data_IF_200647093507
#
_entry.id   IF_200647093507
#
_cell.length_a   1.000
_cell.length_b   1.000
_cell.length_c   1.000
_cell.angle_alpha   90.00
_cell.angle_beta   90.00
_cell.angle_gamma   90.00
#
_symmetry.space_group_name_H-M   'P 1'
#
loop_
_entity.id
_entity.type
_entity.pdbx_description
1 polymer ?
#
# COMPACT_ATOMS: atom_id res chain seq x y z
N UNK A 1 -7.25 20.28 36.04
CA UNK A 1 -6.20 19.44 35.55
C UNK A 1 -6.34 18.49 34.32
N UNK A 2 -7.49 18.40 33.71
CA UNK A 2 -7.51 17.52 32.67
C UNK A 2 -7.45 18.50 30.94
N UNK A 3 -8.06 19.88 31.39
CA UNK A 3 -8.34 20.77 30.53
C UNK A 3 -6.66 21.71 30.41
N UNK A 4 -5.91 21.07 31.00
CA UNK A 4 -4.72 22.18 31.31
C UNK A 4 -3.59 20.99 30.78
N UNK A 5 -4.03 19.47 30.64
CA UNK A 5 -3.29 18.75 30.06
C UNK A 5 -4.02 18.99 28.54
N UNK A 6 -4.67 18.84 28.06
CA UNK A 6 -5.67 18.74 26.53
C UNK A 6 -4.76 20.07 25.81
N UNK A 7 -4.93 21.29 26.77
CA UNK A 7 -4.36 22.38 25.77
C UNK A 7 -3.00 22.48 25.78
N UNK A 8 -1.85 21.77 26.52
CA UNK A 8 -0.90 21.26 26.36
C UNK A 8 -0.54 20.75 25.58
N UNK A 9 -1.23 19.58 25.14
CA UNK A 9 -1.01 18.51 24.26
C UNK A 9 -1.24 19.15 22.73
N UNK A 10 -2.46 19.73 22.85
CA UNK A 10 -2.41 20.35 21.38
C UNK A 10 -1.68 21.10 20.54
N UNK A 11 -0.89 22.23 21.62
CA UNK A 11 -0.14 23.54 21.59
C UNK A 11 1.18 22.35 20.83
N UNK A 12 1.76 21.61 21.65
CA UNK A 12 2.94 20.45 21.57
C UNK A 12 2.63 20.18 20.40
N UNK A 13 1.30 19.12 19.90
CA UNK A 13 1.04 18.46 18.40
C UNK A 13 1.83 19.93 17.44
N UNK A 14 0.83 20.90 17.47
CA UNK A 14 1.04 21.80 16.37
C UNK A 14 2.28 22.34 16.21
N UNK A 15 3.10 22.53 17.23
CA UNK A 15 4.52 23.01 17.39
C UNK A 15 5.42 21.87 16.80
N UNK A 16 5.38 20.40 17.07
CA UNK A 16 6.11 19.47 16.37
C UNK A 16 5.67 19.84 14.86
N UNK A 17 4.48 19.62 14.49
CA UNK A 17 4.18 19.63 13.37
C UNK A 17 4.96 20.80 12.29
N UNK A 18 4.75 22.03 12.79
CA UNK A 18 5.40 22.91 12.03
C UNK A 18 6.29 22.92 11.91
N UNK A 19 7.60 22.40 12.96
CA UNK A 19 8.75 22.28 13.22
C UNK A 19 9.68 21.09 12.15
N UNK A 20 8.65 19.96 12.24
CA UNK A 20 8.95 18.94 11.45
C UNK A 20 8.75 19.53 10.11
N UNK A 21 7.71 20.19 9.36
CA UNK A 21 7.93 20.76 8.13
C UNK A 21 8.78 21.57 7.50
N UNK A 22 9.09 22.66 8.67
CA UNK A 22 10.24 23.23 8.25
C UNK A 22 11.64 22.84 8.29
N UNK A 23 11.93 21.40 9.18
CA UNK A 23 13.14 21.18 8.72
C UNK A 23 13.12 19.97 7.54
N UNK A 24 11.94 19.69 7.11
CA UNK A 24 11.47 18.78 5.86
C UNK A 24 12.01 19.70 4.55
N UNK A 25 11.41 21.13 5.01
CA UNK A 25 11.80 22.00 3.76
C UNK A 25 13.46 22.02 3.28
N UNK A 26 14.02 21.98 4.51
CA UNK A 26 14.77 22.10 4.57
C UNK A 26 16.36 21.29 4.07
N UNK A 27 15.51 19.49 3.79
CA UNK A 27 15.69 18.57 3.70
C UNK A 27 15.41 17.96 2.64
N UNK A 28 15.34 18.91 1.30
CA UNK A 28 14.70 18.24 0.51
C UNK A 28 14.77 16.69 -0.30
N UNK A 29 16.57 16.36 -0.12
CA UNK A 29 16.83 14.94 -0.74
C UNK A 29 15.91 13.99 -0.31
N UNK A 30 15.50 13.88 1.21
CA UNK A 30 15.21 13.10 2.50
C UNK A 30 13.60 13.14 1.81
N UNK A 31 13.24 14.68 1.81
CA UNK A 31 11.58 14.83 1.65
C UNK A 31 11.28 14.55 0.27
N UNK A 32 12.03 14.40 -1.07
CA UNK A 32 11.52 14.41 -2.43
C UNK A 32 11.71 12.64 -2.32
N UNK A 33 12.69 11.65 -1.48
CA UNK A 33 12.59 10.47 -1.38
C UNK A 33 11.40 9.43 -0.35
N UNK A 34 11.18 10.57 0.52
CA UNK A 34 9.39 9.99 1.29
C UNK A 34 8.64 10.07 0.54
N UNK A 35 8.41 11.36 -0.41
CA UNK A 35 7.25 11.39 -1.53
C UNK A 35 7.29 10.19 -2.80
N UNK A 36 8.57 10.57 -2.80
CA UNK A 36 8.56 9.34 -3.79
C UNK A 36 8.31 7.89 -3.60
N UNK A 37 8.62 7.03 -2.61
CA UNK A 37 8.17 6.09 -2.16
C UNK A 37 6.86 5.84 -1.64
N UNK A 38 6.21 7.26 -0.91
CA UNK A 38 5.06 6.81 -0.83
C UNK A 38 3.69 6.99 -2.64
N UNK A 39 4.06 7.50 -2.93
CA UNK A 39 3.71 7.70 -4.28
C UNK A 39 3.58 6.34 -5.30
N UNK A 40 4.93 5.97 -5.33
CA UNK A 40 5.52 4.46 -5.80
C UNK A 40 4.65 3.40 -4.81
N UNK A 41 4.33 3.52 -3.80
CA UNK A 41 3.63 2.44 -3.14
C UNK A 41 2.00 2.67 -3.04
N UNK A 42 1.80 3.80 -3.10
CA UNK A 42 0.30 4.19 -3.59
C UNK A 42 0.09 3.48 -4.90
N UNK A 43 0.50 3.55 -6.00
CA UNK A 43 0.10 3.09 -7.21
C UNK A 43 0.20 1.34 -7.16
N UNK A 44 1.44 0.98 -6.98
CA UNK A 44 1.75 -0.50 -6.49
C UNK A 44 0.76 -1.08 -5.65
N UNK A 45 -0.08 -0.58 -4.69
CA UNK A 45 -1.48 -1.08 -4.04
C UNK A 45 -2.91 -1.79 -5.09
N UNK A 46 -2.46 -1.03 -6.70
CA UNK A 46 -3.78 -1.38 -7.58
C UNK A 46 -2.86 -2.33 -8.01
N UNK A 47 -2.01 -3.07 -7.95
CA UNK A 47 -1.39 -4.13 -9.02
C UNK A 47 -1.93 -5.41 -7.96
N UNK A 48 -2.11 -5.39 -7.29
CA UNK A 48 -3.17 -6.77 -6.72
C UNK A 48 -4.15 -7.25 -7.35
N UNK A 49 -3.99 -8.40 -8.02
CA UNK A 49 -5.23 -8.49 -9.11
C UNK A 49 -6.37 -8.29 -8.37
N UNK A 50 -7.46 -7.89 -8.96
CA UNK A 50 -8.59 -7.91 -8.74
C UNK A 50 -9.54 -9.38 -8.96
N UNK A 51 -9.10 -10.12 -8.44
CA UNK A 51 -9.84 -11.61 -8.75
C UNK A 51 -10.88 -11.33 -8.33
N UNK A 52 -12.04 -11.06 -9.35
CA UNK A 52 -13.29 -11.31 -9.30
C UNK A 52 -13.69 -12.98 -9.11
N UNK A 53 -13.39 -12.78 -7.59
CA UNK A 53 -13.72 -14.06 -7.39
C UNK A 53 -15.43 -13.98 -6.93
N UNK A 54 -16.63 -14.60 -8.20
CA UNK A 54 -17.77 -14.69 -7.70
C UNK A 54 -18.25 -15.06 -6.45
N UNK A 55 -17.64 -15.87 -5.44
CA UNK A 55 -17.90 -16.22 -4.27
C UNK A 55 -17.74 -14.99 -3.29
N UNK A 56 -17.04 -14.13 -3.25
CA UNK A 56 -16.42 -13.37 -2.42
C UNK A 56 -16.53 -11.88 -2.50
N UNK A 57 -17.07 -11.63 -3.49
CA UNK A 57 -17.26 -10.18 -4.18
C UNK A 57 -16.26 -9.78 -4.96
N UNK A 58 -16.10 -8.69 -5.18
CA UNK A 58 -15.53 -7.52 -5.82
C UNK A 58 -13.40 -7.47 -5.32
N UNK A 59 -13.12 -7.71 -4.22
CA UNK A 59 -11.91 -8.10 -3.61
C UNK A 59 -11.73 -9.12 -3.36
N UNK A 60 -10.64 -9.71 -3.43
CA UNK A 60 -10.08 -10.89 -2.85
C UNK A 60 -9.69 -10.50 -1.05
N UNK A 61 -10.38 -11.82 0.22
CA UNK A 61 -10.30 -11.62 1.51
C UNK A 61 -9.12 -10.70 1.84
N UNK A 62 -7.97 -11.55 1.29
CA UNK A 62 -6.74 -10.47 1.91
C UNK A 62 -6.24 -9.48 1.38
N UNK A 63 -7.25 -8.61 1.01
CA UNK A 63 -7.07 -6.93 0.28
C UNK A 63 -7.48 -6.40 1.76
N UNK A 64 -8.28 -7.10 2.36
CA UNK A 64 -8.35 -6.01 3.97
C UNK A 64 -6.81 -6.42 4.24
N UNK A 65 -5.78 -6.53 4.96
CA UNK A 65 -4.83 -6.28 5.23
C UNK A 65 -3.97 -5.74 4.48
N UNK A 66 -4.12 -5.62 3.27
CA UNK A 66 -3.60 -4.27 2.59
C UNK A 66 -4.13 -2.74 2.69
N UNK A 67 -5.46 -2.75 3.08
CA UNK A 67 -5.91 -1.66 3.64
C UNK A 67 -5.78 -1.14 5.16
N UNK A 68 -5.99 -1.88 5.80
CA UNK A 68 -5.33 -1.91 7.25
C UNK A 68 -4.01 -1.58 7.34
N UNK A 69 -2.91 -2.29 6.34
CA UNK A 69 -1.36 -1.76 6.49
C UNK A 69 -1.80 -0.11 5.95
N UNK A 70 -2.06 0.26 5.33
CA UNK A 70 -2.13 1.93 3.88
C UNK A 70 -2.46 2.73 5.75
N UNK A 71 -3.41 2.04 6.66
CA UNK A 71 -3.89 2.90 7.85
C UNK A 71 -2.73 3.02 8.89
N UNK A 72 -2.03 1.93 8.91
CA UNK A 72 -1.03 2.10 9.68
C UNK A 72 0.23 2.65 9.14
N UNK A 73 0.43 2.54 7.91
CA UNK A 73 1.22 3.53 7.61
C UNK A 73 1.48 5.41 7.78
N UNK A 74 -0.06 5.58 6.85
CA UNK A 74 -0.67 6.92 7.51
C UNK A 74 -0.40 7.42 8.86
N UNK A 75 -1.00 6.25 9.76
CA UNK A 75 -0.62 6.63 11.65
C UNK A 75 0.97 6.49 12.28
N UNK A 76 2.02 5.90 11.33
CA UNK A 76 3.15 6.30 11.30
C UNK A 76 3.49 7.71 10.61
N UNK A 77 3.30 7.81 9.44
CA UNK A 77 4.16 9.34 9.02
C UNK A 77 2.90 10.21 9.73
N UNK A 78 2.16 10.13 10.55
CA UNK A 78 1.52 11.44 11.66
C UNK A 78 1.81 11.51 12.64
N UNK A 79 2.37 10.64 13.32
CA UNK A 79 3.13 10.11 14.44
C UNK A 79 4.97 10.71 14.30
N UNK A 80 5.22 10.49 13.71
CA UNK A 80 6.54 10.70 12.78
C UNK A 80 6.37 12.69 13.16
N UNK A 81 5.84 12.99 12.12
CA UNK A 81 5.42 14.26 11.95
C UNK A 81 5.02 15.19 13.56
N UNK A 82 4.34 14.48 14.15
CA UNK A 82 3.95 15.08 15.54
C UNK A 82 4.92 15.16 16.74
N UNK A 83 5.91 14.16 16.42
CA UNK A 83 7.01 13.66 17.23
C UNK A 83 6.94 12.89 18.07
N UNK A 84 6.09 12.11 17.54
CA UNK A 84 5.45 10.59 18.98
C UNK A 84 5.89 9.77 17.76
N UNK A 85 7.58 9.40 17.61
CA UNK A 85 8.13 8.33 17.85
C UNK A 85 8.63 7.28 17.81
N UNK A 86 8.39 7.26 18.92
CA UNK A 86 7.89 5.70 19.63
C UNK A 86 6.60 4.63 18.74
N UNK A 87 5.74 5.43 19.22
CA UNK A 87 4.60 5.17 18.62
C UNK A 87 4.26 5.28 17.17
N UNK A 88 4.98 5.68 16.07
CA UNK A 88 5.51 5.72 14.81
C UNK A 88 5.96 4.08 14.74
N UNK A 89 7.01 4.05 15.52
CA UNK A 89 7.38 2.25 14.83
C UNK A 89 6.90 1.72 15.51
N UNK A 90 5.90 1.25 16.42
CA UNK A 90 4.59 0.39 16.50
C UNK A 90 3.92 0.18 15.04
N UNK A 91 3.58 1.34 14.87
CA UNK A 91 2.42 1.71 13.09
C UNK A 91 3.47 1.04 12.34
N UNK A 92 4.59 1.45 12.13
CA UNK A 92 5.54 0.80 11.30
C UNK A 92 5.73 -1.06 11.42
N UNK A 93 5.58 -1.75 12.48
CA UNK A 93 5.93 -2.63 12.55
C UNK A 93 4.36 -3.60 12.20
N UNK A 94 3.58 -3.13 12.51
CA UNK A 94 2.01 -3.05 12.13
C UNK A 94 2.06 -3.47 10.34
N UNK A 95 2.67 -2.16 10.08
CA UNK A 95 2.57 -1.79 8.26
C UNK A 95 3.43 -2.95 7.49
N UNK A 96 4.21 -3.96 8.22
CA UNK A 96 4.88 -4.59 7.72
C UNK A 96 4.80 -5.97 8.13
N UNK A 97 3.79 -6.01 8.97
CA UNK A 97 3.03 -7.34 9.35
C UNK A 97 2.13 -7.67 8.37
N UNK A 98 0.89 -6.65 8.40
CA UNK A 98 -0.62 -6.67 7.74
C UNK A 98 0.31 -6.72 6.33
N UNK A 99 1.48 -6.32 5.39
CA UNK A 99 1.61 -6.71 4.05
C UNK A 99 1.84 -8.15 4.53
N UNK A 100 3.06 -8.29 5.13
CA UNK A 100 3.37 -9.88 5.37
C UNK A 100 2.22 -10.73 4.80
N UNK A 101 1.16 -10.81 6.01
CA UNK A 101 -0.18 -11.58 5.81
C UNK A 101 -0.87 -11.02 5.07
N UNK A 102 -0.82 -10.18 3.92
CA UNK A 102 -1.67 -10.29 2.95
C UNK A 102 -0.77 -10.64 1.58
N UNK A 103 0.33 -11.16 1.60
CA UNK A 103 1.17 -12.12 0.94
C UNK A 103 1.10 -13.45 1.28
N UNK A 104 0.60 -13.78 2.05
CA UNK A 104 0.85 -14.90 2.92
C UNK A 104 -0.15 -15.67 3.04
N UNK A 105 -1.36 -15.35 2.99
CA UNK A 105 -3.26 -15.20 2.91
C UNK A 105 -3.04 -15.29 1.33
N UNK A 106 -2.73 -14.50 0.30
CA UNK A 106 -2.20 -14.42 -1.20
C UNK A 106 -1.88 -15.85 -1.72
N UNK A 107 -1.04 -16.45 -0.81
CA UNK A 107 0.14 -17.76 -1.96
C UNK A 107 -0.83 -18.34 -1.20
N UNK A 108 -1.15 -19.19 0.05
CA UNK A 108 -1.88 -19.55 0.95
C UNK A 108 -2.87 -20.60 0.28
N UNK A 109 -3.80 -19.43 -0.07
CA UNK A 109 -5.42 -19.69 -0.52
C UNK A 109 -5.96 -20.37 0.14
N UNK A 110 -5.22 -19.73 1.39
CA UNK A 110 -6.50 -20.25 2.76
C UNK A 110 -7.34 -19.22 3.27
N UNK A 111 -8.43 -19.40 2.31
CA UNK A 111 -9.65 -18.40 3.31
C UNK A 111 -10.26 -18.50 4.56
N UNK A 112 -10.08 -19.87 4.99
CA UNK A 112 -11.08 -20.39 6.15
C UNK A 112 -9.45 -19.40 7.44
N UNK A 113 -8.65 -19.84 7.28
CA UNK A 113 -7.59 -19.65 7.91
C UNK A 113 -7.67 -17.77 7.93
N UNK A 114 -8.38 -17.25 6.82
CA UNK A 114 -8.28 -15.46 7.00
C UNK A 114 -9.71 -15.51 7.26
N UNK A 115 -10.59 -16.15 7.29
CA UNK A 115 -12.08 -15.92 8.26
C UNK A 115 -11.61 -15.94 9.56
N UNK A 116 -11.50 -17.17 9.93
CA UNK A 116 -10.95 -17.25 11.63
C UNK A 116 -10.30 -16.60 12.10
N UNK A 117 -9.18 -15.89 11.27
CA UNK A 117 -8.20 -14.33 11.97
C UNK A 117 -9.13 -13.60 12.16
N UNK A 118 -9.77 -13.01 10.88
CA UNK A 118 -10.63 -11.58 10.57
C UNK A 118 -11.95 -11.68 11.89
N UNK A 119 -12.25 -12.51 12.34
CA UNK A 119 -13.59 -13.00 13.45
C UNK A 119 -12.69 -13.06 14.57
N UNK A 120 -11.68 -13.01 14.64
CA UNK A 120 -10.74 -12.87 16.22
C UNK A 120 -10.85 -14.30 16.78
N UNK A 121 -11.20 -15.67 16.05
CA UNK A 121 -11.15 -16.99 16.30
C UNK A 121 -9.80 -17.59 16.16
N UNK A 122 -8.57 -16.87 15.33
CA UNK A 122 -7.56 -17.39 15.38
C UNK A 122 -6.10 -15.82 15.48
N UNK A 123 -5.32 -16.46 16.02
CA UNK A 123 -4.17 -15.74 16.84
C UNK A 123 -3.21 -14.93 15.62
N UNK A 124 -3.04 -13.63 15.51
CA UNK A 124 -2.03 -13.13 14.34
C UNK A 124 -1.03 -13.81 14.39
N UNK A 125 -0.73 -14.09 13.02
CA UNK A 125 0.68 -14.62 13.01
C UNK A 125 1.71 -13.72 13.21
N UNK A 126 2.69 -14.55 13.80
CA UNK A 126 3.93 -13.73 13.93
C UNK A 126 4.86 -13.51 13.02
N UNK A 127 5.61 -12.34 12.74
CA UNK A 127 5.89 -12.33 11.69
C UNK A 127 7.62 -13.20 11.63
N UNK A 128 7.94 -13.89 12.36
CA UNK A 128 8.93 -14.80 11.72
C UNK A 128 8.38 -16.24 11.22
N UNK A 129 7.30 -16.62 11.83
CA UNK A 129 6.36 -17.40 11.18
C UNK A 129 6.02 -16.93 9.35
N UNK A 130 5.13 -15.47 9.36
CA UNK A 130 5.07 -15.54 7.89
C UNK A 130 6.28 -15.45 6.72
N UNK A 131 7.68 -14.89 7.52
CA UNK A 131 8.92 -15.06 6.69
C UNK A 131 9.22 -16.31 6.60
N UNK A 132 9.25 -16.92 7.36
CA UNK A 132 9.53 -18.90 6.92
C UNK A 132 8.66 -19.28 5.77
N UNK A 133 7.05 -19.16 6.50
CA UNK A 133 6.30 -19.91 5.61
C UNK A 133 6.81 -18.99 3.97
N UNK A 134 6.64 -17.93 3.83
CA UNK A 134 6.61 -17.38 2.41
C UNK A 134 8.07 -17.54 1.63
N UNK A 135 9.30 -18.02 2.20
CA UNK A 135 10.38 -18.38 2.50
C UNK A 135 10.17 -20.17 1.67
N UNK A 136 9.53 -20.80 1.99
CA UNK A 136 9.27 -22.21 1.87
C UNK A 136 8.32 -22.70 0.87
N UNK A 137 7.48 -21.62 0.57
CA UNK A 137 6.03 -21.98 -0.16
C UNK A 137 5.62 -21.11 -1.41
N UNK A 138 6.78 -19.84 -1.25
CA UNK A 138 6.36 -18.81 -2.28
C UNK A 138 7.73 -19.01 -2.88
N UNK A 139 7.68 -19.62 -4.11
CA UNK A 139 9.33 -19.33 -4.91
C UNK A 139 9.73 -18.22 -5.52
N UNK A 140 8.82 -16.87 -5.95
CA UNK A 140 9.37 -15.97 -5.71
C UNK A 140 9.99 -15.25 -4.78
N UNK A 141 9.17 -15.09 -3.63
CA UNK A 141 10.19 -14.62 -2.01
C UNK A 141 10.96 -15.75 -1.95
N UNK A 142 11.13 -16.97 -2.39
CA UNK A 142 12.66 -17.72 -2.14
C UNK A 142 13.53 -17.29 -3.29
N UNK A 143 13.35 -16.52 -4.42
CA UNK A 143 14.11 -16.01 -5.64
C UNK A 143 14.45 -14.70 -5.05
N UNK A 144 13.69 -13.97 -4.39
CA UNK A 144 13.95 -12.70 -3.86
C UNK A 144 15.35 -13.15 -2.61
N UNK A 145 14.80 -13.80 -1.56
CA UNK A 145 15.72 -13.85 -1.17
C UNK A 145 17.30 -14.32 -1.11
N UNK A 146 17.14 -15.07 -2.49
CA UNK A 146 18.14 -15.51 -3.34
C UNK A 146 19.57 -14.04 -3.74
N UNK A 147 18.68 -12.90 -3.84
CA UNK A 147 19.58 -12.13 -4.59
C UNK A 147 19.46 -11.09 -3.39
N UNK A 148 19.03 -10.85 -2.73
CA UNK A 148 18.91 -9.41 -1.70
C UNK A 148 19.19 -9.71 -0.38
N UNK A 149 18.89 -11.02 0.19
CA UNK A 149 18.97 -11.36 1.65
C UNK A 149 17.81 -10.56 2.48
N UNK A 150 16.29 -10.88 1.56
CA UNK A 150 15.33 -10.07 2.25
C UNK A 150 14.73 -10.14 3.03
N UNK A 151 14.60 -11.42 3.47
CA UNK A 151 14.24 -11.99 4.85
C UNK A 151 15.58 -11.41 6.06
N UNK A 152 17.00 -11.47 5.62
CA UNK A 152 17.53 -10.69 6.77
C UNK A 152 17.69 -9.34 7.21
N UNK A 153 17.35 -8.53 5.96
CA UNK A 153 16.58 -7.17 5.88
C UNK A 153 15.43 -6.75 6.55
N UNK A 154 14.20 -7.97 6.74
CA UNK A 154 13.37 -7.24 7.26
C UNK A 154 13.28 -7.68 8.63
N UNK A 155 14.37 -8.79 8.95
CA UNK A 155 14.86 -9.25 10.62
C UNK A 155 15.84 -7.91 11.28
N UNK A 156 16.37 -7.35 10.67
CA UNK A 156 17.40 -6.42 10.77
C UNK A 156 16.51 -5.36 10.78
N UNK A 157 15.34 -4.62 10.35
CA UNK A 157 14.56 -3.78 10.42
C UNK A 157 13.62 -3.67 11.18
N UNK A 158 13.07 -5.18 11.55
CA UNK A 158 12.01 -5.19 12.76
C UNK A 158 13.08 -5.17 14.19
N UNK A 159 14.08 -5.94 14.40
CA UNK A 159 15.06 -5.70 15.40
C UNK A 159 15.17 -4.15 15.87
N UNK A 160 15.42 -3.37 14.76
CA UNK A 160 15.75 -1.97 15.09
C UNK A 160 15.09 -1.29 15.63
N UNK A 161 14.00 -1.33 15.04
CA UNK A 161 12.18 -0.72 15.40
C UNK A 161 12.00 -1.18 17.01
N UNK A 162 12.02 -2.60 17.43
CA UNK A 162 11.87 -3.30 18.94
C UNK A 162 12.71 -2.68 19.92
N UNK A 163 14.19 -2.60 19.46
CA UNK A 163 14.59 -1.55 20.52
C UNK A 163 13.96 -0.58 20.89
N UNK A 164 13.31 0.40 20.39
CA UNK A 164 12.21 1.73 20.67
C UNK A 164 11.04 0.96 21.24
N UNK A 165 10.39 -0.09 20.47
CA UNK A 165 8.95 -0.34 21.07
C UNK A 165 9.21 -1.14 22.25
N UNK A 166 10.35 -1.77 22.73
CA UNK A 166 10.37 -2.49 24.20
C UNK A 166 11.07 -1.82 25.40
N UNK A 167 11.84 -0.33 24.91
CA UNK A 167 12.37 0.42 25.53
C UNK A 167 13.89 -0.81 26.05
N UNK A 168 14.59 -0.91 25.04
CA UNK A 168 15.53 -1.73 25.36
C UNK A 168 16.64 -0.80 25.48
N UNK A 169 17.23 -1.13 26.68
CA UNK A 169 18.70 -0.41 26.79
C UNK A 169 18.29 1.30 27.15
N UNK A 170 19.65 2.26 27.18
CA UNK A 170 19.45 3.93 27.06
C UNK A 170 19.01 4.62 25.98
N UNK A 171 19.70 3.28 24.63
CA UNK A 171 19.70 4.16 23.18
C UNK A 171 17.93 3.63 22.70
N UNK A 172 17.23 2.71 23.43
CA UNK A 172 15.90 2.57 23.15
C UNK A 172 15.09 3.46 24.18
N UNK A 173 15.64 3.94 24.67
CA UNK A 173 14.63 5.07 25.61
C UNK A 173 14.09 6.68 25.11
N UNK A 174 12.98 6.84 25.57
CA UNK A 174 12.56 8.06 25.23
C UNK A 174 13.60 8.88 25.06
N UNK A 175 14.35 8.76 25.97
CA UNK A 175 15.58 10.11 26.27
C UNK A 175 16.24 10.13 24.95
N UNK A 176 16.39 8.84 24.40
CA UNK A 176 18.05 8.68 23.27
C UNK A 176 16.90 9.70 21.53
N UNK A 177 15.52 9.50 21.81
CA UNK A 177 14.65 10.18 20.55
C UNK A 177 14.29 11.79 21.30
N UNK A 178 13.65 11.61 22.17
CA UNK A 178 13.37 13.28 22.89
C UNK A 178 13.71 13.22 24.16
N UNK A 179 13.70 14.65 24.46
CA UNK A 179 13.84 15.22 25.97
C UNK A 179 12.83 14.37 27.00
N UNK A 180 12.57 14.93 27.92
CA UNK A 180 11.06 13.89 28.77
C UNK A 180 10.05 13.51 28.29
N UNK A 181 9.82 14.99 27.14
CA UNK A 181 8.42 15.52 26.79
C UNK A 181 8.10 14.23 25.97
N UNK A 182 6.59 13.89 26.18
CA UNK A 182 5.63 12.53 25.03
C UNK A 182 5.57 13.24 23.68
N UNK A 183 5.87 14.30 23.61
CA UNK A 183 5.38 15.22 22.46
C UNK A 183 6.66 16.46 22.09
N UNK A 184 7.51 16.01 21.26
CA UNK A 184 8.57 17.19 21.15
C UNK A 184 8.94 16.92 20.08
N UNK A 185 9.39 17.57 19.40
CA UNK A 185 9.96 17.91 18.29
C UNK A 185 11.94 17.40 17.99
N UNK A 186 12.14 16.25 17.93
CA UNK A 186 13.51 15.97 17.77
C UNK A 186 14.27 15.62 16.29
N UNK A 187 14.74 16.72 15.90
CA UNK A 187 16.03 16.44 14.36
C UNK A 187 16.08 14.76 13.85
N UNK A 188 16.25 14.29 15.41
CA UNK A 188 17.34 12.87 15.10
C UNK A 188 16.15 11.94 15.18
N UNK A 189 14.77 12.41 15.82
CA UNK A 189 13.80 11.50 16.04
C UNK A 189 12.69 11.69 14.86
N UNK A 190 13.07 12.61 13.82
CA UNK A 190 12.06 12.64 12.94
C UNK A 190 12.89 12.12 11.07
N UNK A 191 14.58 12.51 11.35
CA UNK A 191 14.88 11.68 10.60
C UNK A 191 14.99 10.13 10.42
N UNK A 192 15.68 9.71 11.90
CA UNK A 192 15.09 8.36 12.03
C UNK A 192 13.82 8.08 11.85
N UNK A 193 12.93 8.47 11.96
CA UNK A 193 11.63 8.26 11.98
C UNK A 193 11.37 8.13 10.23
N UNK A 194 11.31 9.10 9.40
CA UNK A 194 11.35 9.15 7.98
C UNK A 194 11.71 7.85 7.47
N UNK A 195 13.18 8.10 7.63
CA UNK A 195 14.32 6.78 7.09
C UNK A 195 13.53 5.26 7.34
N UNK A 196 13.05 5.30 8.49
CA UNK A 196 12.29 3.96 8.81
C UNK A 196 10.81 3.80 7.94
N UNK A 197 10.25 4.89 7.78
CA UNK A 197 9.11 4.67 6.78
C UNK A 197 9.56 4.50 5.60
N UNK A 198 10.71 5.14 4.92
CA UNK A 198 11.27 4.79 3.70
C UNK A 198 11.42 3.38 3.42
N UNK A 199 12.57 2.60 4.68
CA UNK A 199 12.51 1.60 4.44
C UNK A 199 11.54 0.20 4.54
N UNK A 200 10.91 0.51 5.46
CA UNK A 200 9.51 -0.17 5.58
C UNK A 200 9.13 -0.04 4.43
N UNK A 201 8.40 0.76 3.75
CA UNK A 201 7.78 0.91 2.25
C UNK A 201 8.68 -0.21 1.50
N UNK A 202 9.82 -0.04 1.02
CA UNK A 202 11.13 -0.50 -0.02
C UNK A 202 10.70 -2.32 0.53
N UNK A 203 10.87 -2.71 1.59
CA UNK A 203 10.78 -3.94 1.92
C UNK A 203 9.69 -4.46 1.45
N UNK A 204 8.39 -4.10 1.99
CA UNK A 204 7.43 -4.50 1.63
C UNK A 204 7.41 -4.52 0.39
N UNK A 205 7.71 -3.24 -0.52
CA UNK A 205 7.29 -3.63 -2.14
C UNK A 205 8.35 -4.16 -2.67
N UNK A 206 9.12 -4.94 -2.48
CA UNK A 206 10.41 -5.96 -2.85
C UNK A 206 9.66 -7.04 -2.76
N UNK A 207 8.71 -7.67 -2.04
CA UNK A 207 8.22 -8.66 -1.98
C UNK A 207 6.80 -8.27 -3.02
N UNK A 208 6.01 -7.67 -3.12
CA UNK A 208 4.92 -7.16 -3.79
C UNK A 208 5.19 -7.44 -5.12
N UNK A 209 6.18 -6.53 -5.64
CA UNK A 209 6.74 -7.02 -6.87
C UNK A 209 7.65 -7.92 -7.46
N UNK A 210 8.02 -8.78 -6.40
CA UNK A 210 7.90 -10.28 -6.51
C UNK A 210 6.67 -11.06 -7.17
N UNK A 211 6.05 -11.03 -6.03
CA UNK A 211 4.78 -11.29 -6.75
C UNK A 211 3.86 -10.89 -7.67
N UNK A 212 3.46 -9.90 -7.86
CA UNK A 212 2.97 -9.00 -8.43
C UNK A 212 3.83 -8.31 -9.69
N UNK A 213 4.91 -8.85 -10.90
CA UNK A 213 5.83 -8.40 -11.86
C UNK A 213 5.60 -7.58 -12.44
N UNK A 214 4.27 -7.35 -13.17
CA UNK A 214 3.79 -6.54 -13.58
C UNK A 214 3.70 -5.36 -13.40
N UNK A 215 3.92 -4.87 -12.01
CA UNK A 215 4.07 -3.74 -11.64
C UNK A 215 5.14 -2.86 -11.98
N UNK A 216 5.95 -3.27 -12.63
CA UNK A 216 7.24 -3.30 -13.25
C UNK A 216 7.15 -3.04 -14.44
N UNK A 217 6.50 -3.61 -15.68
CA UNK A 217 5.92 -3.11 -16.62
C UNK A 217 4.84 -2.38 -17.32
N UNK A 218 6.21 -1.32 -18.10
CA UNK A 218 4.52 -0.32 -18.63
C UNK A 218 3.89 -0.76 -20.07
N UNK A 219 2.36 -0.50 -19.55
CA UNK A 219 2.04 -1.12 -21.18
C UNK A 219 1.15 0.11 -21.64
N UNK A 220 0.39 0.04 -22.64
CA UNK A 220 -0.09 1.25 -23.47
C UNK A 220 -1.36 1.25 -23.25
N UNK A 221 -2.10 0.65 -22.17
CA UNK A 221 -3.18 0.17 -21.69
C UNK A 221 -4.63 1.56 -22.79
N UNK A 222 -4.25 2.98 -22.63
CA UNK A 222 -5.04 3.82 -23.22
C UNK A 222 -5.07 3.44 -24.33
N UNK A 223 -4.14 3.28 -25.40
CA UNK A 223 -4.08 3.26 -26.96
C UNK A 223 -4.99 1.99 -27.40
N UNK A 224 -5.26 0.87 -26.27
CA UNK A 224 -5.41 -0.38 -26.84
C UNK A 224 -7.05 -0.62 -26.03
N UNK A 225 -7.54 -0.03 -25.15
CA UNK A 225 -8.44 -0.15 -24.42
C UNK A 225 -9.52 1.16 -23.91
N UNK A 226 -8.53 1.88 -23.98
CA UNK A 226 -9.53 3.79 -23.51
C UNK A 226 -9.39 3.60 -21.92
N UNK A 227 -8.19 3.14 -21.22
CA UNK A 227 -8.90 2.85 -19.60
C UNK A 227 -7.32 3.39 -18.92
N UNK A 228 -6.97 4.10 -18.43
CA UNK A 228 -6.20 4.50 -17.32
C UNK A 228 -5.75 3.44 -16.51
N UNK A 229 -4.77 3.00 -16.20
CA UNK A 229 -4.14 2.25 -14.92
C UNK A 229 -4.31 2.90 -14.21
N UNK A 230 -3.99 2.82 -12.83
CA UNK A 230 -4.12 1.01 -12.02
C UNK A 230 -5.43 0.64 -12.74
N UNK A 231 -5.37 -0.25 -13.29
CA UNK A 231 -6.49 -1.59 -12.92
C UNK A 231 -6.31 -3.02 -13.06
N UNK A 232 -6.81 -3.71 -12.34
CA UNK A 232 -6.20 -5.45 -12.38
C UNK A 232 -4.24 -5.26 -12.04
N UNK A 233 -3.55 -5.69 -12.92
CA UNK A 233 -2.46 -6.07 -12.84
C UNK A 233 -1.93 -4.77 -13.48
N UNK A 234 -2.22 -3.79 -14.25
CA UNK A 234 -1.38 -2.95 -14.99
C UNK A 234 -1.15 -1.96 -14.24
N UNK A 235 0.04 -1.00 -14.54
CA UNK A 235 0.40 0.25 -14.41
C UNK A 235 0.66 1.01 -15.97
N UNK A 236 0.25 1.99 -16.35
CA UNK A 236 0.93 2.87 -16.86
C UNK A 236 2.44 3.48 -16.80
N UNK A 237 3.34 3.74 -18.00
CA UNK A 237 4.78 4.06 -17.78
C UNK A 237 5.16 5.37 -17.06
N UNK A 238 4.32 5.79 -16.67
CA UNK A 238 4.50 7.09 -15.04
C UNK A 238 4.28 6.88 -13.91
N UNK A 239 3.52 5.58 -14.01
CA UNK A 239 3.21 5.24 -12.61
C UNK A 239 4.70 3.96 -12.21
N UNK A 240 4.73 2.95 -13.10
CA UNK A 240 5.76 2.20 -13.23
C UNK A 240 6.94 3.02 -12.97
N UNK A 241 7.15 4.31 -13.70
CA UNK A 241 8.76 5.63 -12.94
C UNK A 241 8.40 5.42 -11.52
N UNK A 242 6.90 5.63 -11.01
CA UNK A 242 6.81 5.64 -9.60
C UNK A 242 7.41 4.88 -8.23
N UNK A 243 6.68 3.22 -8.91
CA UNK A 243 7.07 2.04 -8.35
C UNK A 243 8.65 2.28 -8.28
N UNK A 244 9.52 2.41 -9.30
CA UNK A 244 10.82 2.03 -9.48
C UNK A 244 11.27 2.96 -8.50
N UNK A 245 10.94 4.27 -8.25
CA UNK A 245 11.82 5.15 -7.28
C UNK A 245 11.60 4.70 -6.02
N UNK A 246 11.00 3.71 -5.84
CA UNK A 246 10.52 2.94 -4.13
C UNK A 246 12.49 2.19 -3.83
N UNK A 247 13.15 1.91 -5.27
CA UNK A 247 14.18 1.00 -5.12
C UNK A 247 15.58 1.46 -5.03
N UNK A 248 16.29 1.23 -4.32
CA UNK A 248 18.13 1.85 -4.95
C UNK A 248 18.12 0.90 -6.28
N UNK A 249 18.94 1.70 -7.18
CA UNK A 249 19.29 1.32 -8.63
C UNK A 249 19.83 0.21 -8.66
N UNK A 250 20.26 -0.47 -8.18
CA UNK A 250 20.74 -1.92 -7.43
C UNK A 250 19.93 -3.06 -7.74
N UNK A 251 18.76 -2.64 -6.56
CA UNK A 251 17.27 -3.26 -6.39
C UNK A 251 16.29 -3.25 -7.38
N UNK A 252 16.23 -2.21 -8.12
CA UNK A 252 15.02 -2.07 -9.44
C UNK A 252 15.83 -3.01 -10.27
N UNK A 253 17.19 -3.22 -10.78
CA UNK A 253 18.18 -4.17 -12.15
C UNK A 253 17.30 -5.48 -11.81
N UNK A 254 17.70 -5.69 -9.92
CA UNK A 254 17.23 -7.46 -10.03
C UNK A 254 15.92 -7.65 -9.97
N UNK A 255 15.22 -6.60 -9.22
CA UNK A 255 13.52 -6.94 -9.58
C UNK A 255 12.63 -6.99 -10.84
N UNK A 256 13.72 -5.99 -12.41
CA UNK A 256 13.20 -5.69 -13.21
C UNK A 256 13.60 -7.33 -13.92
N UNK A 257 14.54 -7.26 -13.74
CA UNK A 257 15.14 -8.82 -14.26
C UNK A 257 14.25 -9.98 -14.02
N UNK A 258 13.86 -9.92 -13.03
CA UNK A 258 12.79 -11.28 -11.76
C UNK A 258 11.80 -11.13 -12.89
N UNK A 259 11.07 -9.78 -13.47
CA UNK A 259 9.94 -9.27 -13.97
C UNK A 259 9.70 -9.86 -15.50
N UNK A 260 11.40 -9.34 -16.07
CA UNK A 260 11.52 -9.34 -17.68
C UNK A 260 11.35 -10.76 -17.74
N UNK A 261 12.27 -12.00 -17.01
CA UNK A 261 11.90 -13.20 -16.69
C UNK A 261 11.04 -14.40 -16.64
N UNK A 262 9.79 -13.38 -16.15
CA UNK A 262 8.53 -14.13 -16.02
C UNK A 262 7.78 -14.46 -17.07
N UNK A 263 7.25 -15.80 -17.11
CA UNK A 263 6.60 -15.94 -18.45
C UNK A 263 5.03 -15.87 -18.33
N UNK A 264 4.36 -15.09 -17.41
CA UNK A 264 3.10 -14.87 -17.05
C UNK A 264 2.87 -13.18 -17.72
N UNK A 265 4.07 -12.50 -17.56
CA UNK A 265 4.49 -11.42 -17.71
C UNK A 265 4.52 -11.21 -19.07
N UNK A 266 5.37 -11.76 -19.76
CA UNK A 266 5.86 -11.76 -20.97
C UNK A 266 4.55 -11.95 -21.72
N UNK A 267 3.67 -13.24 -21.48
CA UNK A 267 2.41 -13.31 -22.03
C UNK A 267 1.27 -12.18 -22.30
N UNK A 268 1.41 -11.66 -21.05
CA UNK A 268 0.62 -10.45 -20.62
C UNK A 268 1.06 -9.31 -21.25
N UNK A 269 2.28 -9.10 -21.50
CA UNK A 269 3.12 -7.68 -22.37
C UNK A 269 2.67 -8.74 -24.25
N UNK A 270 3.34 -9.80 -24.57
CA UNK A 270 2.23 -9.84 -25.72
C UNK A 270 0.90 -9.69 -26.02
N UNK A 271 0.37 -10.12 -25.49
CA UNK A 271 -1.20 -10.26 -25.58
C UNK A 271 -1.53 -8.83 -25.48
N UNK A 272 -1.37 -7.74 -24.73
CA UNK A 272 -1.36 -6.35 -24.99
C UNK A 272 -0.76 -5.66 -25.86
N UNK A 273 0.28 -6.05 -26.60
CA UNK A 273 0.71 -5.30 -27.76
C UNK A 273 0.52 -5.88 -29.10
N UNK A 274 0.02 -6.80 -29.15
CA UNK A 274 -0.89 -7.74 -30.13
C UNK A 274 -2.00 -7.02 -30.62
N UNK A 275 -2.68 -6.54 -29.48
CA UNK A 275 -4.09 -5.67 -29.36
C UNK A 275 -3.86 -4.49 -30.64
N UNK A 276 -4.57 -4.08 -31.44
CA UNK A 276 -4.54 -2.88 -32.11
C UNK A 276 -5.11 -2.03 -31.86
N UNK A 277 -3.79 -0.16 -31.88
CA UNK A 277 -4.67 0.86 -31.18
C UNK A 277 -6.00 1.28 -31.55
N UNK A 278 -7.16 1.96 -30.47
CA UNK A 278 -8.31 2.25 -30.66
C UNK A 278 -8.39 3.12 -31.66
N UNK A 279 -9.18 3.73 -32.24
CA UNK A 279 -9.48 5.12 -33.10
C UNK A 279 -10.07 5.78 -31.99
N UNK A 280 -9.92 7.49 -32.56
CA UNK A 280 -10.71 8.15 -31.84
C UNK A 280 -11.67 8.27 -31.25
N UNK A 281 -12.82 7.48 -32.35
CA UNK A 281 -14.07 7.23 -32.51
C UNK A 281 -14.75 6.35 -31.56
N UNK A 282 -13.80 4.77 -31.40
CA UNK A 282 -13.95 3.98 -30.28
C UNK A 282 -13.35 4.63 -28.78
N UNK A 283 -12.60 5.38 -29.26
CA UNK A 283 -12.26 5.96 -27.63
C UNK A 283 -12.99 7.05 -26.87
N UNK A 284 -13.40 7.46 -27.78
CA UNK A 284 -14.83 8.77 -27.40
C UNK A 284 -15.89 7.59 -27.01
N UNK A 285 -16.62 6.76 -27.98
CA UNK A 285 -17.33 5.77 -27.22
C UNK A 285 -17.15 5.00 -25.82
N UNK A 286 -15.85 4.64 -25.96
CA UNK A 286 -15.41 3.99 -24.23
C UNK A 286 -15.61 4.90 -22.98
N UNK A 287 -15.26 6.14 -23.61
CA UNK A 287 -15.17 6.86 -22.27
C UNK A 287 -16.76 7.61 -21.81
N UNK A 288 -17.53 7.74 -22.74
CA UNK A 288 -19.30 8.10 -22.52
C UNK A 288 -19.61 6.52 -22.17
N UNK A 289 -19.54 5.37 -22.46
CA UNK A 289 -19.71 4.50 -21.79
C UNK A 289 -19.52 4.14 -20.30
N UNK A 290 -18.21 4.83 -19.74
CA UNK A 290 -17.65 5.06 -18.32
C UNK A 290 -18.55 5.90 -17.79
N UNK A 291 -18.52 7.37 -18.35
CA UNK A 291 -19.51 8.37 -18.12
C UNK A 291 -20.87 7.74 -17.08
N UNK A 292 -21.31 6.98 -18.35
CA UNK A 292 -22.75 6.75 -18.07
C UNK A 292 -23.15 6.35 -16.02
N UNK A 293 -21.87 5.18 -15.94
CA UNK A 293 -21.79 5.18 -14.57
C UNK A 293 -21.25 6.26 -13.61
N UNK A 294 -21.24 7.50 -14.37
CA UNK A 294 -21.11 8.55 -13.24
C UNK A 294 -21.49 9.58 -13.76
N UNK A 295 -23.14 9.49 -13.57
CA UNK A 295 -24.05 11.08 -14.60
C UNK A 295 -23.40 12.45 -13.88
N UNK A 296 -23.14 12.72 -12.35
CA UNK A 296 -23.26 13.80 -11.83
C UNK A 296 -21.76 14.52 -12.31
N UNK A 297 -20.31 13.62 -12.91
CA UNK A 297 -19.27 14.23 -13.04
C UNK A 297 -19.82 14.29 -14.76
N UNK A 298 -20.22 13.89 -15.48
CA UNK A 298 -20.68 13.80 -16.98
C UNK A 298 -20.52 15.08 -17.26
N UNK A 299 -21.05 15.72 -16.85
CA UNK A 299 -21.17 17.46 -17.34
C UNK A 299 -19.97 18.10 -17.37
N UNK A 300 -18.87 18.16 -16.31
CA UNK A 300 -17.58 18.58 -16.14
C UNK A 300 -16.88 17.90 -16.86
N UNK A 301 -16.85 16.42 -17.50
CA UNK A 301 -15.69 16.19 -18.35
C UNK A 301 -16.45 16.28 -19.84
N UNK A 302 -17.35 16.57 -20.31
CA UNK A 302 -18.27 17.25 -21.56
C UNK A 302 -17.69 18.20 -21.63
N UNK A 303 -17.77 19.11 -20.73
CA UNK A 303 -17.20 20.50 -20.66
C UNK A 303 -15.70 20.30 -21.10
N UNK A 304 -14.73 20.01 -20.53
CA UNK A 304 -13.39 19.67 -20.98
C UNK A 304 -13.45 19.27 -22.22
N UNK A 305 -13.93 18.29 -22.65
CA UNK A 305 -13.93 17.68 -24.12
C UNK A 305 -14.15 18.83 -25.43
N UNK A 306 -15.36 19.55 -24.85
CA UNK A 306 -15.92 21.08 -25.98
C UNK A 306 -14.69 21.92 -25.98
N UNK A 307 -13.89 21.96 -24.84
CA UNK A 307 -12.74 22.84 -24.80
C UNK A 307 -11.44 22.47 -25.27
N UNK A 308 -11.41 21.00 -25.81
CA UNK A 308 -10.78 20.58 -26.51
C UNK A 308 -9.27 20.24 -25.89
N UNK A 309 -9.79 19.76 -24.65
CA UNK A 309 -9.24 19.27 -22.86
C UNK A 309 -9.33 17.66 -22.93
N UNK A 310 -9.21 16.82 -24.03
CA UNK A 310 -9.31 15.67 -23.92
C UNK A 310 -8.39 14.97 -23.25
N UNK A 311 -7.35 14.76 -23.20
CA UNK A 311 -6.06 14.48 -21.82
C UNK A 311 -6.76 15.13 -20.42
N UNK A 312 -6.98 16.07 -20.34
CA UNK A 312 -7.85 16.68 -18.92
C UNK A 312 -8.61 15.61 -18.53
N UNK A 313 -9.78 15.69 -19.48
CA UNK A 313 -11.20 14.52 -19.45
C UNK A 313 -11.06 13.52 -19.15
N UNK A 314 -10.13 12.63 -19.82
CA UNK A 314 -9.55 11.17 -19.24
C UNK A 314 -8.97 11.04 -17.91
N UNK A 315 -7.97 12.25 -17.75
CA UNK A 315 -7.37 12.24 -16.32
C UNK A 315 -8.68 12.27 -15.06
N UNK A 316 -9.71 13.31 -15.58
CA UNK A 316 -10.72 13.60 -14.73
C UNK A 316 -11.45 12.27 -14.68
N UNK A 317 -11.77 11.41 -15.43
CA UNK A 317 -12.39 10.31 -15.52
C UNK A 317 -12.01 9.17 -14.68
N UNK A 318 -10.65 9.29 -14.97
CA UNK A 318 -9.57 7.74 -14.19
C UNK A 318 -9.73 8.50 -12.91
N UNK A 319 -9.50 9.44 -12.11
CA UNK A 319 -9.62 10.20 -11.09
C UNK A 319 -10.70 9.92 -10.37
N UNK A 320 -12.05 9.87 -11.01
CA UNK A 320 -13.24 9.49 -10.89
C UNK A 320 -13.31 8.09 -10.69
N UNK A 321 -13.07 7.32 -11.34
CA UNK A 321 -13.23 6.10 -11.40
C UNK A 321 -11.79 4.96 -10.11
N UNK A 322 -10.81 5.62 -9.58
CA UNK A 322 -10.00 5.52 -8.74
C UNK A 322 -10.27 6.26 -7.46
N UNK A 323 -11.36 7.39 -7.20
CA UNK A 323 -11.89 7.91 -5.90
C UNK A 323 -13.48 6.86 -5.56
N UNK A 324 -14.11 6.15 -6.68
CA UNK A 324 -14.68 5.06 -6.35
C UNK A 324 -14.56 4.11 -6.25
N UNK A 325 -13.72 3.34 -6.23
CA UNK A 325 -12.56 2.34 -5.62
C UNK A 325 -12.49 2.57 -4.41
N UNK A 326 -11.42 3.29 -4.44
CA UNK A 326 -10.97 3.66 -2.94
C UNK A 326 -11.96 4.02 -2.06
N UNK A 327 -13.39 4.74 -2.12
CA UNK A 327 -14.45 4.97 -1.50
C UNK A 327 -15.18 3.90 -1.44
N UNK A 328 -15.31 2.64 -2.58
CA UNK A 328 -16.20 1.21 -2.13
C UNK A 328 -14.98 0.49 -1.42
N UNK A 329 -14.11 0.64 -1.08
CA UNK A 329 -13.39 -0.78 -0.03
C UNK A 329 -13.67 -0.38 1.12
N UNK A 330 -13.88 0.56 2.19
CA UNK A 330 -14.43 0.39 3.03
C UNK A 330 -15.95 0.33 3.59
N UNK A 331 -16.64 0.04 2.66
CA UNK A 331 -17.97 -0.07 2.50
C UNK A 331 -18.38 -2.23 1.86
N UNK A 332 -16.84 -2.20 1.13
CA UNK A 332 -16.88 -3.79 1.22
C UNK A 332 -15.99 -4.92 2.08
N UNK A 333 -15.69 -4.19 3.26
CA UNK A 333 -14.95 -4.41 4.53
C UNK A 333 -16.12 -4.39 5.17
N UNK A 334 -17.73 -3.53 5.13
CA UNK A 334 -18.37 -4.12 5.85
C UNK A 334 -19.30 -5.06 5.70
N UNK A 335 -19.60 -5.22 4.39
CA UNK A 335 -20.07 -6.29 3.84
C UNK A 335 -19.74 -7.54 4.39
N UNK A 336 -18.13 -7.66 4.22
CA UNK A 336 -17.55 -8.85 5.02
C UNK A 336 -17.52 -8.82 6.19
N UNK A 337 -17.49 -8.47 6.79
CA UNK A 337 -17.89 -8.36 8.32
C UNK A 337 -19.30 -8.73 8.99
N UNK A 338 -20.19 -8.04 8.06
CA UNK A 338 -22.00 -8.64 8.18
C UNK A 338 -22.13 -10.04 7.71
N UNK A 339 -21.72 -10.94 6.77
CA UNK A 339 -21.47 -11.64 5.64
C UNK A 339 -21.50 -13.37 7.04
N UNK A 340 -19.60 -12.63 7.53
CA UNK A 340 -19.39 -13.79 8.55
C UNK A 340 -19.97 -13.71 10.38
N UNK A 341 -20.80 -11.82 10.44
CA UNK A 341 -21.15 -12.03 11.46
C UNK A 341 -23.02 -12.63 11.63
N UNK A 342 -23.24 -13.06 10.44
CA UNK A 342 -24.48 -13.68 10.07
C UNK A 342 -24.72 -15.34 10.12
N UNK A 343 -23.63 -15.58 9.67
CA UNK A 343 -23.63 -17.26 10.08
C UNK A 343 -23.15 -17.75 11.51
N UNK A 344 -22.29 -17.10 12.46
CA UNK A 344 -22.22 -17.66 13.92
C UNK A 344 -23.63 -17.79 14.73
N UNK A 345 -24.58 -16.83 13.89
CA UNK A 345 -26.23 -16.76 14.72
C UNK A 345 -26.74 -18.26 14.35
N UNK A 346 -26.21 -18.76 13.22
CA UNK A 346 -27.17 -19.81 12.56
C UNK A 346 -26.87 -21.21 12.91
N UNK A 347 -25.86 -21.04 13.72
CA UNK A 347 -25.03 -22.55 14.25
C UNK A 347 -25.23 -22.81 15.38
N UNK A 348 -26.08 -22.06 16.44
CA UNK A 348 -26.66 -22.50 17.94
C UNK A 348 -28.04 -22.70 18.08
N UNK A 349 -28.26 -23.55 17.28
CA UNK A 349 -30.10 -23.98 17.18
C UNK A 349 -30.12 -25.37 16.91
N UNK A 350 -28.99 -26.22 16.56
CA UNK A 350 -29.86 -27.30 16.43
C UNK A 350 -28.49 -28.41 17.42
N UNK A 351 -29.11 -28.64 18.85
CA UNK A 351 -28.53 -29.89 20.00
C UNK A 351 -30.21 -29.67 20.85
N UNK A 352 -30.72 -30.66 20.59
CA UNK A 352 -31.19 -30.99 21.69
C UNK A 352 -32.18 -32.52 21.04
#
# INVERSE_FOLDING_TARGET
>A
MIDSNFTYNTKALSSCAKESSKWLSTHKDLHNKLNSSLLGFSEEQFVVPLILDNKYGFLPPWSYCLHEAGQELNSAITLVLSGMYKESFRSLRSFVELNLMSIYYFTNEDIESFLRWISGDERTPTRKFLVDYLLKNNPKIALLESQLLWSQRIGEFYNSLSVYVHTQGSSGSFRSLRNSNTITFSQRGLELGIKSIIEAIQLVSEAFVANFPMALQPLPLFEKFAFSPPAGDFLDEFQVEHVNKIFPARYRKILKNMSDNNDKVKFHIDWVLSMSNLSQEETMQSLEKTLDSFPEQREEVHALIKEGKTELAFALTTAIQRSFLSASLPLLNEHYLRIFSSDKTGSSSQTV
#
